data_IF_301941869272
#
_entry.id   IF_301941869272
#
_cell.length_a   1.000
_cell.length_b   1.000
_cell.length_c   1.000
_cell.angle_alpha   90.00
_cell.angle_beta   90.00
_cell.angle_gamma   90.00
#
_symmetry.space_group_name_H-M   'P 1'
#
loop_
_entity.id
_entity.type
_entity.pdbx_description
1 polymer ?
#
# COMPACT_ATOMS: atom_id res chain seq x y z
N UNK A 1 -10.88 -25.58 -0.82
CA UNK A 1 -11.09 -24.07 -0.69
C UNK A 1 -10.25 -23.28 -0.72
N UNK A 2 -9.70 -22.83 -1.58
CA UNK A 2 -8.29 -22.22 -2.25
C UNK A 2 -8.45 -20.34 -2.09
N UNK A 3 -9.72 -19.65 -2.19
CA UNK A 3 -10.16 -19.09 -2.09
C UNK A 3 -10.33 -18.19 -0.93
N UNK A 4 -10.48 -18.51 0.18
CA UNK A 4 -10.83 -17.99 1.88
C UNK A 4 -9.73 -17.66 2.00
N UNK A 5 -8.15 -18.63 1.82
CA UNK A 5 -7.24 -18.35 2.30
C UNK A 5 -6.20 -17.14 1.70
N UNK A 6 -6.76 -17.02 0.80
CA UNK A 6 -5.91 -15.74 0.15
C UNK A 6 -6.70 -14.42 0.16
N UNK A 7 -8.52 -14.59 0.26
CA UNK A 7 -8.96 -13.50 1.20
C UNK A 7 -8.08 -13.08 2.44
N UNK A 8 -8.17 -14.06 3.05
CA UNK A 8 -7.94 -13.84 4.97
C UNK A 8 -6.59 -13.50 4.80
N UNK A 9 -5.35 -13.81 4.07
CA UNK A 9 -4.25 -12.68 3.75
C UNK A 9 -4.30 -11.50 3.59
N UNK A 10 -4.74 -11.40 2.51
CA UNK A 10 -5.08 -10.07 1.72
C UNK A 10 -5.97 -8.85 3.11
N UNK A 11 -6.80 -9.16 3.96
CA UNK A 11 -7.69 -9.10 4.66
C UNK A 11 -6.45 -8.61 6.18
N UNK A 12 -5.79 -9.61 6.53
CA UNK A 12 -4.53 -9.25 7.69
C UNK A 12 -3.60 -8.13 6.89
N UNK A 13 -3.22 -8.37 5.61
CA UNK A 13 -2.63 -7.31 5.24
C UNK A 13 -2.81 -5.97 4.90
N UNK A 14 -3.98 -5.71 5.02
CA UNK A 14 -4.76 -4.21 5.14
C UNK A 14 -4.77 -4.03 6.45
N UNK A 15 -5.33 -4.92 7.07
CA UNK A 15 -5.16 -4.51 8.43
C UNK A 15 -3.79 -4.18 9.69
N UNK A 16 -2.88 -5.03 8.98
CA UNK A 16 -1.44 -5.15 9.71
C UNK A 16 -1.08 -3.60 9.44
N UNK A 17 -1.30 -3.28 7.55
CA UNK A 17 -0.87 -2.12 7.32
C UNK A 17 -2.10 -0.66 8.27
N UNK A 18 -3.05 -0.78 7.59
CA UNK A 18 -3.94 0.25 8.94
C UNK A 18 -2.87 0.56 10.12
N UNK A 19 -2.70 -0.76 10.94
CA UNK A 19 -2.37 -0.48 12.61
C UNK A 19 -0.76 0.12 12.53
N UNK A 20 0.15 -0.46 11.23
CA UNK A 20 1.35 0.36 11.56
C UNK A 20 0.98 2.03 10.99
N UNK A 21 0.50 2.03 10.06
CA UNK A 21 -0.04 4.26 9.28
C UNK A 21 -0.69 4.65 11.05
N UNK A 22 -1.63 4.05 11.34
CA UNK A 22 -1.72 4.56 12.69
C UNK A 22 -1.28 4.71 13.91
N UNK A 23 -0.05 3.69 14.10
CA UNK A 23 1.15 3.78 14.86
C UNK A 23 1.97 4.61 14.70
N UNK A 24 1.92 5.07 13.05
CA UNK A 24 2.88 6.46 12.88
C UNK A 24 2.43 7.88 12.76
N UNK A 25 1.09 8.05 13.28
CA UNK A 25 0.55 8.86 13.55
C UNK A 25 -0.36 9.25 12.22
N UNK A 26 -0.95 8.17 11.10
CA UNK A 26 -1.06 8.63 9.96
C UNK A 26 -2.80 8.19 10.65
N UNK A 27 -3.81 8.67 9.93
CA UNK A 27 -5.23 8.67 10.54
C UNK A 27 -5.58 7.96 8.67
N UNK A 28 -6.48 6.69 9.11
CA UNK A 28 -6.91 6.07 8.06
C UNK A 28 -7.82 4.85 8.32
N UNK A 29 -8.39 4.21 7.62
CA UNK A 29 -9.63 3.29 7.46
C UNK A 29 -9.17 2.30 6.55
N UNK A 30 -9.77 0.80 6.69
CA UNK A 30 -10.00 0.27 5.34
C UNK A 30 -10.76 0.56 4.37
N UNK A 31 -11.24 0.56 3.55
CA UNK A 31 -12.72 0.56 2.86
C UNK A 31 -13.18 -0.85 2.90
N UNK A 32 -14.24 -0.95 3.35
CA UNK A 32 -15.19 -2.53 2.84
C UNK A 32 -15.98 -2.36 1.79
N UNK A 33 -15.78 -3.69 1.84
CA UNK A 33 -16.47 -4.40 0.02
C UNK A 33 -15.59 -3.48 -1.07
N UNK A 34 -13.91 -3.33 -0.86
CA UNK A 34 -13.22 -2.84 -2.12
C UNK A 34 -13.24 -3.56 -3.33
N UNK A 35 -13.30 -4.62 -3.38
CA UNK A 35 -13.36 -5.81 -4.60
C UNK A 35 -14.32 -6.06 -4.80
N UNK A 36 -15.47 -5.78 -4.84
CA UNK A 36 -16.71 -5.66 -5.18
C UNK A 36 -17.77 -4.98 -5.98
N UNK A 37 -17.70 -3.37 -5.43
CA UNK A 37 -18.84 -2.51 -5.37
C UNK A 37 -18.09 -1.74 -6.85
N UNK A 38 -16.90 -1.38 -6.72
CA UNK A 38 -16.14 -0.44 -7.59
C UNK A 38 -16.00 1.45 -7.06
N UNK A 39 -15.95 1.95 -7.93
CA UNK A 39 -16.37 3.58 -7.77
C UNK A 39 -15.76 4.15 -6.35
N UNK A 40 -16.85 4.61 -5.26
CA UNK A 40 -16.78 5.48 -4.44
C UNK A 40 -15.85 4.20 -3.25
N UNK A 41 -15.95 2.92 -3.60
CA UNK A 41 -15.46 2.04 -2.22
C UNK A 41 -14.52 1.31 -3.27
N UNK A 42 -13.29 1.88 -4.45
CA UNK A 42 -12.02 1.34 -4.84
C UNK A 42 -11.28 1.64 -4.13
N UNK A 43 -10.31 0.76 -3.80
CA UNK A 43 -8.91 1.02 -3.01
C UNK A 43 -9.05 0.26 -1.89
N UNK A 44 -7.94 -0.66 -0.91
CA UNK A 44 -8.19 -1.27 -0.06
C UNK A 44 -7.89 -0.07 1.70
N UNK A 45 -7.15 0.89 1.04
CA UNK A 45 -7.14 1.72 2.50
C UNK A 45 -7.68 3.67 2.11
N UNK A 46 -8.29 4.18 2.78
CA UNK A 46 -8.28 5.30 2.69
C UNK A 46 -7.79 6.06 3.79
N UNK A 47 -7.00 7.15 3.41
CA UNK A 47 -6.65 8.19 4.26
C UNK A 47 -7.55 9.30 4.70
N UNK A 48 -7.41 9.73 6.16
CA UNK A 48 -8.12 11.04 5.91
C UNK A 48 -8.28 11.95 5.26
N UNK A 49 -7.48 12.36 4.17
CA UNK A 49 -6.94 13.25 3.58
C UNK A 49 -7.75 12.73 2.51
N UNK A 50 -8.72 11.62 2.00
CA UNK A 50 -9.18 11.13 1.11
C UNK A 50 -8.60 10.26 -0.44
N UNK A 51 -6.92 10.63 -0.06
CA UNK A 51 -5.85 9.42 -0.46
C UNK A 51 -6.37 8.18 -0.46
N UNK A 52 -6.14 7.33 -1.49
CA UNK A 52 -6.75 6.05 -1.41
C UNK A 52 -5.26 4.88 -1.62
N UNK A 53 -5.26 4.21 -0.70
CA UNK A 53 -3.83 2.98 -0.92
C UNK A 53 -4.28 1.58 -1.69
N UNK A 54 -3.89 1.36 -2.45
CA UNK A 54 -4.04 -0.38 -3.14
C UNK A 54 -3.34 -0.92 -2.07
N UNK A 55 -3.47 -2.08 -1.57
CA UNK A 55 -2.12 -3.25 -0.85
C UNK A 55 -2.60 -4.64 -1.39
N UNK A 56 -1.50 -5.11 -1.94
CA UNK A 56 -1.02 -6.56 -2.42
C UNK A 56 -0.19 -6.95 -1.44
N UNK A 57 -0.45 -8.46 -1.20
CA UNK A 57 0.26 -8.96 -0.50
C UNK A 57 0.05 -10.38 -1.38
N UNK A 58 1.46 -10.98 -1.85
CA UNK A 58 1.66 -12.23 -2.55
C UNK A 58 3.17 -13.12 -2.06
N UNK A 59 2.97 -14.11 -2.22
CA UNK A 59 3.79 -15.31 -1.82
C UNK A 59 5.40 -14.34 -2.54
N UNK A 60 5.30 -14.22 -3.98
CA UNK A 60 6.20 -14.01 -4.89
C UNK A 60 5.51 -12.90 -5.95
N UNK A 61 6.51 -11.99 -6.98
CA UNK A 61 5.82 -10.98 -7.43
C UNK A 61 6.80 -9.76 -7.76
N UNK A 62 7.05 -9.60 -6.56
CA UNK A 62 7.53 -8.37 -6.44
C UNK A 62 9.46 -8.28 -6.23
N UNK A 63 9.84 -9.52 -6.95
CA UNK A 63 11.51 -9.66 -6.86
C UNK A 63 12.17 -8.09 -7.27
N UNK A 64 11.76 -7.90 -8.26
CA UNK A 64 12.42 -6.83 -9.11
C UNK A 64 11.92 -5.40 -8.66
N UNK A 65 11.27 -5.27 -7.96
CA UNK A 65 11.05 -4.20 -6.79
C UNK A 65 12.29 -4.38 -5.85
N UNK A 66 12.44 -5.31 -5.39
CA UNK A 66 13.31 -5.41 -4.29
C UNK A 66 14.34 -5.66 -4.42
N UNK A 67 15.17 -5.86 -5.63
CA UNK A 67 16.35 -6.32 -6.23
C UNK A 67 16.65 -4.53 -6.04
N UNK A 68 16.43 -3.84 -6.80
CA UNK A 68 16.42 -2.73 -7.77
C UNK A 68 16.02 -1.37 -6.43
N UNK A 69 15.47 -1.87 -5.07
CA UNK A 69 15.50 -0.96 -3.84
C UNK A 69 16.64 -1.45 -3.17
N UNK A 70 17.92 -2.21 -3.14
CA UNK A 70 18.24 -3.00 -2.19
C UNK A 70 19.39 -1.76 -1.89
N UNK A 71 20.50 -1.21 -2.59
CA UNK A 71 20.90 -0.18 -2.73
C UNK A 71 20.25 1.29 -3.02
N UNK A 72 19.09 1.83 -2.87
CA UNK A 72 18.48 2.81 -2.86
C UNK A 72 17.59 3.29 -2.04
N UNK A 73 17.48 4.68 -1.56
CA UNK A 73 16.18 4.59 -0.96
C UNK A 73 14.92 5.10 -1.44
N UNK A 74 14.77 5.00 -2.74
CA UNK A 74 13.71 5.05 -3.73
C UNK A 74 14.08 4.49 -4.65
N UNK A 75 13.06 3.72 -5.40
CA UNK A 75 12.86 3.35 -7.19
C UNK A 75 11.83 4.09 -7.83
N UNK A 76 12.03 4.69 -8.75
CA UNK A 76 11.36 5.50 -9.77
C UNK A 76 11.19 4.27 -11.20
N UNK A 77 10.14 3.98 -11.44
CA UNK A 77 9.98 2.97 -12.64
C UNK A 77 8.52 3.56 -13.24
N UNK A 78 8.50 3.58 -14.92
CA UNK A 78 7.51 4.17 -15.64
C UNK A 78 7.59 2.95 -16.85
N UNK A 79 6.46 3.56 -17.08
CA UNK A 79 6.31 2.14 -18.42
C UNK A 79 5.96 3.45 -19.73
N UNK A 80 6.28 3.07 -20.83
CA UNK A 80 5.81 4.32 -21.87
C UNK A 80 4.44 4.53 -22.36
N UNK A 81 4.77 5.96 -22.33
CA UNK A 81 3.41 6.54 -22.21
C UNK A 81 2.92 6.61 -20.78
N UNK A 82 3.71 6.13 -19.32
CA UNK A 82 2.92 6.10 -18.39
C UNK A 82 3.44 7.27 -17.50
N UNK A 83 2.97 7.74 -16.36
CA UNK A 83 3.42 8.49 -15.46
C UNK A 83 4.78 7.93 -14.23
N UNK A 84 5.47 8.29 -14.21
CA UNK A 84 6.40 7.81 -12.90
C UNK A 84 5.81 7.16 -11.77
N UNK A 85 5.80 6.07 -11.00
CA UNK A 85 5.56 5.65 -10.27
C UNK A 85 7.07 5.72 -9.11
N UNK A 86 7.02 6.12 -7.95
CA UNK A 86 7.75 5.91 -6.87
C UNK A 86 7.85 4.93 -5.94
N UNK A 87 8.66 3.79 -5.53
CA UNK A 87 8.33 2.81 -4.95
C UNK A 87 9.63 2.89 -4.12
N UNK A 88 8.68 2.76 -2.49
CA UNK A 88 9.93 3.40 -0.90
C UNK A 88 9.44 2.58 -0.42
N UNK A 89 9.95 2.41 1.04
CA UNK A 89 9.77 1.17 2.09
C UNK A 89 8.80 2.33 2.89
N UNK A 90 8.03 1.58 3.50
CA UNK A 90 6.65 2.19 4.70
C UNK A 90 7.65 3.05 5.18
N UNK A 91 9.11 2.84 5.87
CA UNK A 91 9.80 3.90 6.85
C UNK A 91 9.29 4.99 6.39
N UNK A 92 10.16 4.81 5.02
CA UNK A 92 10.25 6.64 4.46
C UNK A 92 8.94 7.05 4.22
N UNK A 93 7.97 6.48 3.54
CA UNK A 93 6.17 6.79 3.14
C UNK A 93 5.96 7.46 4.94
N UNK A 94 6.17 6.71 5.61
CA UNK A 94 5.44 7.55 7.42
C UNK A 94 6.24 8.53 7.67
N UNK A 95 7.64 8.77 7.25
CA UNK A 95 7.91 10.04 7.52
C UNK A 95 7.93 10.91 6.84
N UNK A 96 7.30 11.09 5.50
CA UNK A 96 6.49 12.05 5.22
C UNK A 96 5.40 12.58 5.42
N UNK A 97 5.01 12.10 6.69
CA UNK A 97 3.73 12.80 7.28
C UNK A 97 3.92 13.19 8.72
N UNK A 98 5.31 13.13 9.18
CA UNK A 98 6.04 13.68 10.38
C UNK A 98 6.20 15.25 9.75
N UNK A 99 5.61 16.21 11.08
CA UNK A 99 5.82 17.32 10.88
C UNK A 99 7.43 17.76 10.70
N UNK A 100 7.89 18.46 10.02
CA UNK A 100 9.16 19.47 9.55
C UNK A 100 9.69 19.33 11.21
N UNK A 101 10.22 18.78 11.69
CA UNK A 101 10.52 19.24 13.36
C UNK A 101 11.71 20.71 12.95
#
# INVERSE_FOLDING_TARGET
>A
MSGMKSKSKGYRGEANLVKKLKEAGIPCSRIPLSGAVGGKFAGDIELDSGQKIEVKVRKAGFKFLYDNLESADYLAVKQDNQDYLVVMRLKHFTNLFKPLA
#
